data_IF_863941131005
#
_entry.id   IF_863941131005
#
_cell.length_a   1.000
_cell.length_b   1.000
_cell.length_c   1.000
_cell.angle_alpha   90.00
_cell.angle_beta   90.00
_cell.angle_gamma   90.00
#
_symmetry.space_group_name_H-M   'P 1'
#
loop_
_entity.id
_entity.type
_entity.pdbx_description
1 polymer ?
#
# COMPACT_ATOMS: atom_id res chain seq x y z
N UNK A 1 -4.52 21.93 -13.78
CA UNK A 1 -3.23 22.09 -13.78
C UNK A 1 -2.59 20.49 -13.52
N UNK A 2 -2.70 19.61 -12.84
CA UNK A 2 -2.25 18.13 -12.30
C UNK A 2 -1.96 17.71 -13.37
N UNK A 3 -3.26 17.21 -14.08
CA UNK A 3 -3.73 16.57 -15.00
C UNK A 3 -2.71 16.45 -16.22
N UNK A 4 -2.15 18.13 -16.86
CA UNK A 4 -0.89 18.21 -17.95
C UNK A 4 0.11 17.68 -17.19
N UNK A 5 0.69 18.04 -15.87
CA UNK A 5 1.85 17.81 -15.07
C UNK A 5 1.98 16.15 -15.39
N UNK A 6 1.20 15.16 -14.82
CA UNK A 6 0.92 13.94 -15.41
C UNK A 6 1.55 13.39 -16.64
N UNK A 7 0.75 14.36 -17.63
CA UNK A 7 0.93 13.85 -19.08
C UNK A 7 2.33 14.05 -19.54
N UNK A 8 2.95 15.37 -19.27
CA UNK A 8 4.13 15.51 -19.98
C UNK A 8 5.48 15.10 -19.00
N UNK A 9 4.85 15.09 -17.50
CA UNK A 9 6.29 14.66 -16.80
C UNK A 9 6.41 12.64 -16.19
N UNK A 10 6.00 12.01 -17.15
CA UNK A 10 5.69 10.72 -16.74
C UNK A 10 7.22 10.38 -17.04
N UNK A 11 7.86 9.69 -15.86
CA UNK A 11 9.07 9.20 -15.66
C UNK A 11 9.52 8.27 -16.91
N UNK A 12 10.45 7.97 -17.57
CA UNK A 12 10.67 7.40 -18.40
C UNK A 12 10.40 5.89 -18.04
N UNK A 13 10.02 4.56 -18.54
CA UNK A 13 10.00 3.04 -18.11
C UNK A 13 11.20 2.67 -18.14
N UNK A 14 12.52 3.23 -18.65
CA UNK A 14 13.69 2.87 -19.09
C UNK A 14 14.62 3.50 -17.04
N UNK A 15 13.84 4.21 -16.55
CA UNK A 15 14.09 5.02 -15.63
C UNK A 15 14.53 3.88 -14.46
N UNK A 16 15.36 3.32 -13.82
CA UNK A 16 15.89 2.51 -12.68
C UNK A 16 15.49 3.11 -11.48
N UNK A 17 15.71 4.45 -11.32
CA UNK A 17 15.48 5.37 -9.80
C UNK A 17 14.32 4.81 -9.07
N UNK A 18 14.32 4.68 -7.56
CA UNK A 18 13.20 4.34 -6.90
C UNK A 18 11.98 5.05 -7.18
N UNK A 19 12.44 6.33 -7.12
CA UNK A 19 11.36 7.47 -7.65
C UNK A 19 10.05 6.94 -9.12
N UNK A 20 11.20 6.82 -10.10
CA UNK A 20 10.70 6.18 -11.21
C UNK A 20 9.83 4.67 -11.27
N UNK A 21 10.41 3.62 -10.25
CA UNK A 21 9.86 2.85 -9.91
C UNK A 21 8.26 2.59 -9.21
N UNK A 22 8.66 3.69 -8.35
CA UNK A 22 7.37 3.59 -7.63
C UNK A 22 5.78 4.02 -8.16
N UNK A 23 6.18 5.69 -9.23
CA UNK A 23 5.08 5.59 -10.34
C UNK A 23 4.66 4.59 -11.14
N UNK A 24 5.48 3.80 -11.88
CA UNK A 24 4.59 2.84 -12.17
C UNK A 24 4.22 1.58 -11.47
N UNK A 25 4.87 1.24 -9.98
CA UNK A 25 4.32 0.46 -9.14
C UNK A 25 2.44 1.18 -8.18
N UNK A 26 2.76 2.03 -8.25
CA UNK A 26 1.34 2.98 -7.98
C UNK A 26 0.54 3.08 -9.09
N UNK A 27 1.28 3.12 -10.08
CA UNK A 27 -0.53 3.24 -11.55
C UNK A 27 -0.78 2.00 -11.56
N UNK A 28 0.41 0.70 -11.40
CA UNK A 28 -0.30 -0.67 -11.66
C UNK A 28 -1.51 -0.66 -10.38
N UNK A 29 -1.04 -0.49 -9.31
CA UNK A 29 -1.83 -0.74 -8.06
C UNK A 29 -3.68 0.12 -8.37
N UNK A 30 -3.37 1.01 -8.73
CA UNK A 30 -4.49 2.10 -8.71
C UNK A 30 -5.48 1.38 -9.92
N UNK A 31 -4.86 1.09 -11.32
CA UNK A 31 -5.53 0.11 -12.36
C UNK A 31 -5.86 -1.16 -11.50
N UNK A 32 -5.86 -1.80 -10.50
CA UNK A 32 -5.91 -3.22 -10.05
C UNK A 32 -7.50 -2.63 -9.01
N UNK A 33 -7.04 -1.53 -8.50
CA UNK A 33 -8.30 -1.26 -7.34
C UNK A 33 -9.39 -0.26 -8.53
N UNK A 34 -9.05 0.50 -9.45
CA UNK A 34 -9.88 0.78 -10.39
C UNK A 34 -11.14 -0.45 -10.76
N UNK A 35 -10.03 -1.57 -11.25
CA UNK A 35 -10.71 -2.58 -11.96
C UNK A 35 -11.86 -3.47 -10.83
N UNK A 36 -11.09 -3.79 -10.01
CA UNK A 36 -11.95 -4.32 -8.33
C UNK A 36 -13.75 -3.32 -8.48
N UNK A 37 -13.22 -1.86 -8.49
CA UNK A 37 -14.04 -1.06 -8.18
C UNK A 37 -14.97 -0.44 -9.08
N UNK A 38 -14.97 -1.83 -10.98
CA UNK A 38 -15.70 -1.89 -11.76
C UNK A 38 -16.64 -2.82 -12.27
N UNK A 39 -16.63 -4.11 -11.53
CA UNK A 39 -17.63 -4.54 -11.44
C UNK A 39 -18.36 -5.65 -10.13
N UNK A 40 -19.49 -6.04 -9.89
CA UNK A 40 -19.79 -6.69 -8.55
C UNK A 40 -19.00 -8.21 -9.04
N UNK A 41 -18.11 -7.95 -7.92
CA UNK A 41 -17.25 -10.01 -7.18
C UNK A 41 -18.41 -10.42 -6.99
N UNK A 42 -19.28 -10.18 -6.62
CA UNK A 42 -20.33 -11.56 -6.49
C UNK A 42 -20.89 -12.61 -7.85
N UNK A 43 -21.05 -11.39 -8.66
CA UNK A 43 -21.15 -12.08 -10.12
C UNK A 43 -19.69 -12.98 -10.56
N UNK A 44 -18.66 -12.31 -10.13
CA UNK A 44 -17.80 -13.00 -10.45
C UNK A 44 -16.56 -13.35 -9.62
N UNK A 45 -16.84 -14.09 -8.92
CA UNK A 45 -15.75 -14.47 -7.33
C UNK A 45 -14.55 -14.77 -8.36
N UNK A 46 -14.36 -15.60 -8.90
CA UNK A 46 -13.46 -16.43 -9.51
C UNK A 46 -12.24 -14.97 -9.56
N UNK A 47 -12.51 -13.96 -10.65
CA UNK A 47 -12.05 -12.87 -11.32
C UNK A 47 -11.77 -11.68 -10.10
N UNK A 48 -12.84 -11.78 -9.21
CA UNK A 48 -12.57 -10.70 -7.75
C UNK A 48 -11.32 -11.71 -6.95
N UNK A 49 -10.93 -13.01 -6.99
CA UNK A 49 -10.31 -13.41 -5.64
C UNK A 49 -8.83 -13.22 -7.20
N UNK A 50 -8.42 -13.45 -7.76
CA UNK A 50 -7.59 -12.89 -8.63
C UNK A 50 -7.22 -11.67 -8.86
N UNK A 51 -7.89 -10.82 -8.58
CA UNK A 51 -7.89 -9.41 -8.45
C UNK A 51 -7.11 -8.88 -6.88
N UNK A 52 -8.02 -9.27 -6.26
CA UNK A 52 -7.58 -9.27 -4.62
C UNK A 52 -6.01 -9.52 -4.64
N UNK A 53 -6.16 -10.75 -5.26
CA UNK A 53 -4.26 -11.04 -5.09
C UNK A 53 -3.36 -10.61 -5.57
N UNK A 54 -3.89 -9.95 -6.60
CA UNK A 54 -2.78 -8.88 -7.93
C UNK A 54 -2.80 -7.93 -6.86
N UNK A 55 -4.06 -7.41 -6.19
CA UNK A 55 -3.86 -5.69 -5.66
C UNK A 55 -3.29 -5.73 -4.48
N UNK A 56 -2.65 -7.18 -3.63
CA UNK A 56 -1.82 -7.32 -2.48
C UNK A 56 -0.28 -7.36 -3.20
N UNK A 57 0.19 -8.08 -4.21
CA UNK A 57 1.24 -8.33 -4.46
C UNK A 57 1.51 -6.43 -5.43
N UNK A 58 0.38 -6.17 -5.60
CA UNK A 58 1.25 -4.52 -5.83
C UNK A 58 1.09 -3.59 -4.60
N UNK A 59 0.27 -3.43 -3.42
CA UNK A 59 0.65 -2.97 -2.40
C UNK A 59 2.06 -3.45 -1.56
N UNK A 60 2.36 -4.91 -1.52
CA UNK A 60 3.69 -5.33 -1.43
C UNK A 60 4.54 -4.86 -2.04
N UNK A 61 4.82 -4.83 -3.43
CA UNK A 61 5.57 -3.80 -4.33
C UNK A 61 5.84 -2.17 -4.15
N UNK A 62 4.87 -1.75 -3.91
CA UNK A 62 4.89 -0.30 -3.64
C UNK A 62 5.61 -0.13 -2.00
N UNK A 63 5.43 -0.86 -0.99
CA UNK A 63 6.01 -1.09 0.24
C UNK A 63 7.22 -1.51 0.08
N UNK A 64 7.57 -2.61 -0.66
CA UNK A 64 9.02 -2.46 -0.65
C UNK A 64 10.25 -1.50 -1.53
N UNK A 65 9.22 -0.77 -2.57
CA UNK A 65 10.14 -0.03 -3.01
C UNK A 65 10.26 1.53 -2.40
N UNK A 66 9.47 1.91 -1.26
CA UNK A 66 9.12 2.86 -0.15
C UNK A 66 10.28 2.67 0.75
N UNK A 67 10.31 0.83 1.48
CA UNK A 67 11.73 0.61 1.95
C UNK A 67 12.87 0.96 1.22
N UNK A 68 13.04 0.70 0.16
CA UNK A 68 14.55 1.14 -0.39
C UNK A 68 14.47 2.62 -0.66
N UNK A 69 13.81 3.51 -0.54
CA UNK A 69 13.60 4.73 -0.80
C UNK A 69 14.27 4.94 0.99
N UNK A 70 13.58 4.54 1.61
CA UNK A 70 13.61 4.76 3.07
C UNK A 70 14.90 4.44 3.58
N UNK A 71 15.83 3.33 3.59
CA UNK A 71 17.31 3.03 3.33
C UNK A 71 18.37 3.76 2.45
N UNK A 72 17.95 4.40 1.56
CA UNK A 72 18.87 5.79 0.95
C UNK A 72 18.93 6.58 1.39
N UNK A 73 17.80 7.60 1.65
CA UNK A 73 17.72 8.41 2.74
C UNK A 73 18.07 8.01 4.10
N UNK A 74 18.09 7.27 4.53
CA UNK A 74 18.18 7.27 5.80
C UNK A 74 19.00 5.71 6.44
N UNK A 75 20.36 6.10 5.79
CA UNK A 75 21.42 4.43 5.55
C UNK A 75 21.39 3.92 7.13
N UNK A 76 21.84 4.98 8.31
CA UNK A 76 21.80 4.50 9.68
C UNK A 76 19.94 4.00 10.33
N UNK A 77 20.13 3.09 10.47
CA UNK A 77 18.35 2.61 11.31
C UNK A 77 18.36 3.38 12.61
N UNK A 78 19.33 4.01 12.71
CA UNK A 78 19.47 5.16 14.31
C UNK A 78 18.57 6.06 14.03
N UNK A 79 18.47 6.85 12.94
CA UNK A 79 18.32 7.90 12.01
C UNK A 79 16.55 7.51 11.49
N UNK A 80 16.25 6.57 11.83
CA UNK A 80 14.90 6.07 11.40
C UNK A 80 13.70 6.15 12.92
N UNK A 81 12.66 6.23 12.64
CA UNK A 81 11.58 5.69 14.01
C UNK A 81 11.70 4.18 13.78
N UNK A 82 12.08 4.36 16.07
CA UNK A 82 12.32 3.21 16.69
C UNK A 82 10.77 2.25 16.65
N UNK A 83 11.10 0.97 16.07
CA UNK A 83 10.46 -0.36 16.27
C UNK A 83 10.61 -1.10 17.36
N UNK A 84 10.73 -1.12 18.15
CA UNK A 84 10.80 -1.90 19.47
C UNK A 84 9.87 -2.56 20.11
N UNK A 85 8.83 -1.81 19.54
CA UNK A 85 7.57 -2.36 19.71
C UNK A 85 7.52 -3.71 19.05
N UNK A 86 7.99 -4.33 18.27
CA UNK A 86 8.36 -5.62 17.72
C UNK A 86 8.51 -6.56 18.63
N UNK A 87 9.26 -6.21 19.82
CA UNK A 87 9.27 -7.20 20.47
C UNK A 87 8.41 -8.05 21.74
N UNK A 88 7.12 -7.09 21.31
CA UNK A 88 5.35 -7.49 21.78
C UNK A 88 4.91 -9.12 21.15
N UNK A 89 5.90 -9.15 19.72
CA UNK A 89 5.16 -9.71 19.05
C UNK A 89 5.93 -11.03 18.50
N UNK A 90 4.91 -12.48 18.82
CA UNK A 90 5.76 -13.94 18.23
C UNK A 90 6.79 -13.65 17.22
N UNK A 91 7.85 -13.77 16.70
CA UNK A 91 8.87 -13.80 15.51
C UNK A 91 8.00 -14.44 14.36
N UNK A 92 7.08 -15.61 14.71
CA UNK A 92 5.77 -16.29 14.11
C UNK A 92 4.94 -14.99 13.32
N UNK A 93 4.79 -13.95 13.42
CA UNK A 93 4.32 -12.77 13.47
C UNK A 93 4.61 -12.05 12.90
N UNK A 94 5.75 -11.98 13.00
CA UNK A 94 6.88 -10.74 12.45
C UNK A 94 7.59 -11.45 11.06
N UNK A 95 7.10 -11.23 10.00
CA UNK A 95 7.77 -11.93 8.77
C UNK A 95 7.59 -10.78 7.77
N UNK A 96 8.11 -11.07 6.23
CA UNK A 96 8.44 -9.99 5.50
C UNK A 96 7.14 -9.74 5.29
N UNK A 97 6.57 -10.05 4.91
CA UNK A 97 5.08 -9.71 4.01
C UNK A 97 4.02 -9.19 4.93
N UNK A 98 3.85 -9.16 6.14
CA UNK A 98 3.36 -8.60 7.57
C UNK A 98 3.06 -7.15 6.59
N UNK A 99 3.93 -6.02 6.70
CA UNK A 99 3.58 -4.47 6.10
C UNK A 99 2.34 -4.95 4.92
N UNK A 100 2.31 -5.39 4.14
CA UNK A 100 1.48 -5.79 3.35
C UNK A 100 -0.07 -6.18 3.72
N UNK A 101 0.10 -7.22 4.71
CA UNK A 101 -0.91 -8.00 4.78
C UNK A 101 -1.61 -6.68 5.97
N UNK A 102 -0.84 -5.77 6.46
CA UNK A 102 -1.46 -5.16 7.53
C UNK A 102 -2.18 -4.08 6.54
N UNK A 103 -1.76 -3.49 5.33
CA UNK A 103 -1.78 -2.48 4.60
C UNK A 103 -3.62 -2.80 4.08
N UNK A 104 -3.70 -4.33 3.31
CA UNK A 104 -4.80 -4.61 2.66
C UNK A 104 -6.02 -5.06 4.02
N UNK A 105 -5.07 -5.46 5.29
CA UNK A 105 -6.38 -6.12 6.16
C UNK A 105 -7.25 -4.49 6.78
N UNK A 106 -6.35 -3.35 6.96
CA UNK A 106 -6.26 -2.31 7.32
C UNK A 106 -7.97 -1.32 6.23
N UNK A 107 -7.50 -1.69 4.73
CA UNK A 107 -8.19 -1.27 3.83
C UNK A 107 -9.98 -2.19 4.02
N UNK A 108 -9.54 -3.48 3.61
CA UNK A 108 -10.94 -3.84 4.27
C UNK A 108 -11.43 -3.55 5.26
N UNK A 109 -11.07 -3.49 6.15
CA UNK A 109 -11.77 -3.01 7.75
C UNK A 109 -12.06 -1.86 8.09
N UNK A 110 -11.51 -0.78 6.77
CA UNK A 110 -11.37 1.01 6.40
C UNK A 110 -12.98 0.89 5.31
N UNK A 111 -13.27 -0.37 4.39
CA UNK A 111 -14.70 -0.89 3.55
C UNK A 111 -15.15 -0.93 4.19
N UNK A 112 -14.93 -1.47 5.30
CA UNK A 112 -16.56 -2.02 6.50
C UNK A 112 -16.90 -3.58 6.54
N UNK A 113 -15.72 -4.37 6.04
CA UNK A 113 -15.37 -5.69 6.52
C UNK A 113 -14.89 -5.91 7.74
N UNK A 114 -15.34 -7.24 8.57
CA UNK A 114 -14.74 -7.36 9.85
C UNK A 114 -14.06 -8.83 9.93
N UNK A 115 -13.34 -8.65 10.84
CA UNK A 115 -12.72 -9.91 11.20
C UNK A 115 -13.71 -10.93 11.61
N UNK A 116 -13.54 -12.18 10.98
CA UNK A 116 -14.99 -13.28 11.78
C UNK A 116 -14.59 -13.62 13.07
N UNK A 117 -15.63 -13.66 13.62
CA UNK A 117 -16.00 -14.08 15.15
C UNK A 117 -14.90 -13.00 15.90
N UNK A 118 -14.70 -11.56 15.52
CA UNK A 118 -14.18 -10.73 15.89
C UNK A 118 -14.43 -9.58 16.17
N UNK A 119 -16.19 -8.90 16.00
CA UNK A 119 -16.58 -8.09 15.38
C UNK A 119 -16.35 -6.52 16.22
N UNK A 120 -16.05 -6.67 17.47
CA UNK A 120 -16.49 -5.49 18.82
C UNK A 120 -14.26 -5.22 18.53
N UNK A 121 -13.84 -6.37 18.50
CA UNK A 121 -12.90 -6.00 17.87
C UNK A 121 -12.34 -5.13 16.90
N UNK A 122 -12.67 -5.78 15.90
CA UNK A 122 -13.29 -5.11 14.36
C UNK A 122 -13.60 -3.68 14.52
N UNK A 123 -14.69 -3.10 15.42
CA UNK A 123 -15.15 -2.24 15.44
C UNK A 123 -13.70 -1.11 15.87
N UNK A 124 -13.50 -1.69 17.64
CA UNK A 124 -12.44 -1.03 17.97
C UNK A 124 -10.99 -0.56 17.46
N UNK A 125 -10.88 -1.39 16.20
CA UNK A 125 -9.46 -1.12 15.17
C UNK A 125 -10.11 -0.38 14.11
N UNK A 126 -11.13 -0.18 13.67
CA UNK A 126 -11.56 0.65 12.38
C UNK A 126 -11.34 1.83 12.15
N UNK A 127 -10.79 2.95 13.40
CA UNK A 127 -10.71 4.15 13.36
C UNK A 127 -9.15 4.06 12.70
N UNK A 128 -8.75 3.57 13.73
CA UNK A 128 -7.10 3.25 13.50
C UNK A 128 -6.60 2.60 11.72
N UNK A 129 -7.82 1.22 11.26
CA UNK A 129 -7.29 1.28 9.79
C UNK A 129 -8.15 2.27 8.87
N UNK A 130 -8.40 3.21 9.11
CA UNK A 130 -8.93 4.55 8.53
C UNK A 130 -8.05 5.42 8.72
N UNK A 131 -7.11 5.43 9.72
CA UNK A 131 -6.11 6.34 9.99
C UNK A 131 -5.08 6.21 8.65
N UNK A 132 -4.40 4.91 9.25
CA UNK A 132 -3.51 4.06 8.39
C UNK A 132 -3.89 3.99 6.45
N UNK A 133 -4.80 3.67 6.17
CA UNK A 133 -4.68 3.83 4.66
C UNK A 133 -4.97 5.17 4.37
N UNK A 134 -5.36 6.11 4.73
CA UNK A 134 -5.44 8.00 4.68
C UNK A 134 -3.92 8.16 4.83
N UNK A 135 -3.53 8.08 5.66
CA UNK A 135 -1.71 8.38 5.45
C UNK A 135 -0.98 7.42 5.01
N UNK A 136 -1.29 6.67 4.48
CA UNK A 136 -0.69 5.99 3.21
C UNK A 136 -0.97 6.39 1.40
N UNK A 137 -2.37 6.93 1.60
CA UNK A 137 -3.06 7.28 0.38
C UNK A 137 -2.32 9.04 0.29
N UNK A 138 -2.19 9.77 1.55
CA UNK A 138 -1.22 10.44 1.62
C UNK A 138 0.40 10.91 1.18
N UNK A 139 0.65 9.82 1.15
CA UNK A 139 2.46 9.57 1.15
C UNK A 139 1.96 8.91 -0.14
N UNK A 140 1.09 8.11 -0.61
CA UNK A 140 1.69 8.01 -2.12
C UNK A 140 0.83 8.92 -3.00
N UNK A 141 0.56 10.00 -2.66
CA UNK A 141 0.54 11.22 -3.23
C UNK A 141 1.20 11.75 -3.66
N UNK A 142 1.97 12.41 -2.37
CA UNK A 142 3.13 12.98 -2.12
C UNK A 142 4.53 12.06 -2.97
N UNK A 143 4.54 10.64 -3.21
CA UNK A 143 5.74 10.50 -3.84
C UNK A 143 5.64 9.99 -5.23
N UNK A 144 4.39 10.25 -5.43
CA UNK A 144 3.64 10.14 -7.06
C UNK A 144 4.48 11.94 -7.49
N UNK A 145 3.64 12.81 -6.38
CA UNK A 145 3.99 14.10 -7.43
C UNK A 145 5.55 14.85 -7.30
N UNK A 146 6.71 13.86 -6.23
CA UNK A 146 7.87 13.68 -6.49
C UNK A 146 8.61 13.24 -7.60
N UNK A 147 7.73 11.81 -8.16
CA UNK A 147 8.19 11.38 -9.05
C UNK A 147 8.09 12.11 -10.46
N UNK A 148 7.40 12.95 -10.68
CA UNK A 148 7.02 13.92 -11.67
C UNK A 148 7.86 15.24 -11.78
N UNK A 149 8.52 15.27 -10.72
CA UNK A 149 9.93 16.18 -10.93
C UNK A 149 10.77 16.14 -11.77
#
# INVERSE_FOLDING_TARGET
>A
MQSLRRLVNKPRVDDWSPLAKFYYADEALNSVAGELDSFDGRRDPERCNQLVNKLRQCQDRVLSIIGEMLTTIFPHESDRASRDYRVKFPEDIVHENLPGQLWFGAECLAAGSNIIDHEFESEAIRPMARALTRHLDQLREMLKDQSLR
#
